data_IF_633810104643
#
_entry.id   IF_633810104643
#
_cell.length_a   1.000
_cell.length_b   1.000
_cell.length_c   1.000
_cell.angle_alpha   90.00
_cell.angle_beta   90.00
_cell.angle_gamma   90.00
#
_symmetry.space_group_name_H-M   'P 1'
#
loop_
_entity.id
_entity.type
_entity.pdbx_description
1 polymer ?
#
# COMPACT_ATOMS: atom_id res chain seq x y z
N UNK A 1 -6.71 -22.56 -5.43
CA UNK A 1 -6.11 -20.69 -5.88
C UNK A 1 -6.30 -20.36 -4.80
N UNK A 2 -6.79 -20.05 -3.36
CA UNK A 2 -6.61 -19.45 -2.56
C UNK A 2 -6.09 -17.91 -2.52
N UNK A 3 -6.65 -17.24 -2.64
CA UNK A 3 -6.24 -15.68 -2.56
C UNK A 3 -6.50 -14.96 -3.72
N UNK A 4 -6.88 -15.27 -5.02
CA UNK A 4 -7.70 -14.50 -6.12
C UNK A 4 -8.91 -14.11 -6.35
N UNK A 5 -8.93 -12.86 -6.54
CA UNK A 5 -10.60 -12.38 -6.43
C UNK A 5 -10.81 -12.44 -7.90
N UNK A 6 -12.23 -12.36 -8.22
CA UNK A 6 -12.71 -12.87 -9.52
C UNK A 6 -11.99 -11.18 -10.27
N UNK A 7 -12.29 -10.35 -9.58
CA UNK A 7 -11.43 -8.72 -10.24
C UNK A 7 -10.40 -9.17 -11.08
N UNK A 8 -9.46 -9.62 -9.81
CA UNK A 8 -7.88 -10.24 -10.06
C UNK A 8 -7.66 -10.94 -11.63
N UNK A 9 -8.41 -12.21 -11.74
CA UNK A 9 -8.52 -12.65 -12.59
C UNK A 9 -9.06 -12.50 -13.86
N UNK A 10 -10.38 -11.66 -13.77
CA UNK A 10 -10.07 -11.11 -15.17
C UNK A 10 -9.70 -10.30 -15.48
N UNK A 11 -8.94 -9.07 -14.68
CA UNK A 11 -7.55 -8.33 -15.03
C UNK A 11 -6.67 -8.77 -15.61
N UNK A 12 -5.89 -10.57 -15.38
CA UNK A 12 -4.85 -11.09 -15.85
C UNK A 12 -5.45 -11.60 -17.34
N UNK A 13 -6.73 -11.64 -17.39
CA UNK A 13 -7.19 -12.59 -18.65
C UNK A 13 -7.41 -10.93 -19.72
N UNK A 14 -7.66 -9.86 -19.20
CA UNK A 14 -7.49 -8.78 -20.47
C UNK A 14 -6.47 -8.11 -20.53
N UNK A 15 -4.94 -8.63 -19.75
CA UNK A 15 -4.08 -8.15 -20.23
C UNK A 15 -3.33 -9.70 -20.63
N UNK A 16 -3.95 -10.54 -21.29
CA UNK A 16 -3.29 -11.67 -22.23
C UNK A 16 -2.43 -12.49 -20.94
N UNK A 17 -2.63 -11.79 -19.60
CA UNK A 17 -1.56 -13.17 -18.79
C UNK A 17 -2.35 -14.26 -18.57
N UNK A 18 -2.88 -14.99 -19.53
CA UNK A 18 -3.72 -16.06 -18.96
C UNK A 18 -3.90 -16.74 -20.60
N UNK A 19 -3.57 -17.81 -20.35
CA UNK A 19 -3.21 -18.69 -22.14
C UNK A 19 -4.00 -19.99 -21.86
N UNK A 20 -4.17 -20.81 -22.68
CA UNK A 20 -4.93 -22.12 -22.89
C UNK A 20 -4.05 -22.54 -23.55
N UNK A 21 -3.02 -24.03 -23.57
CA UNK A 21 -2.12 -24.51 -24.74
C UNK A 21 -1.37 -23.37 -25.27
N UNK A 22 -0.98 -22.46 -24.64
CA UNK A 22 -0.10 -21.52 -24.99
C UNK A 22 -0.71 -20.06 -26.51
N UNK A 23 -2.18 -20.21 -26.27
CA UNK A 23 -2.79 -19.12 -26.71
C UNK A 23 -3.12 -18.65 -25.86
N UNK A 24 -3.42 -16.70 -25.51
CA UNK A 24 -4.58 -15.83 -24.77
C UNK A 24 -5.58 -16.25 -25.39
N UNK A 25 -6.63 -16.47 -24.57
CA UNK A 25 -7.86 -16.93 -24.86
C UNK A 25 -9.20 -15.37 -23.79
N UNK A 26 -10.25 -15.39 -24.56
CA UNK A 26 -11.39 -14.02 -23.46
C UNK A 26 -11.84 -14.93 -22.41
N UNK A 27 -12.24 -13.93 -21.61
CA UNK A 27 -12.73 -14.14 -20.08
C UNK A 27 -13.87 -15.35 -20.47
N UNK A 28 -14.64 -15.07 -21.55
CA UNK A 28 -15.91 -15.86 -21.74
C UNK A 28 -15.21 -17.27 -22.46
N UNK A 29 -14.36 -17.39 -22.83
CA UNK A 29 -13.53 -18.57 -23.12
C UNK A 29 -14.31 -20.16 -21.66
N UNK A 30 -14.59 -21.20 -22.46
CA UNK A 30 -14.96 -22.39 -21.74
C UNK A 30 -14.01 -23.63 -21.50
N UNK A 31 -13.17 -23.53 -21.09
CA UNK A 31 -12.18 -24.60 -21.04
C UNK A 31 -13.17 -26.09 -21.12
N UNK A 32 -12.21 -27.06 -21.81
CA UNK A 32 -12.57 -28.47 -22.37
C UNK A 32 -11.75 -29.21 -21.00
N UNK A 33 -12.30 -30.51 -21.03
CA UNK A 33 -11.90 -31.24 -20.12
C UNK A 33 -10.25 -31.89 -20.87
N UNK A 34 -9.10 -31.34 -19.83
CA UNK A 34 -7.79 -32.53 -20.13
C UNK A 34 -7.27 -30.95 -20.81
N UNK A 35 -7.42 -29.57 -20.86
CA UNK A 35 -6.77 -28.37 -21.08
C UNK A 35 -6.02 -27.66 -20.01
N UNK A 36 -4.84 -27.94 -20.07
CA UNK A 36 -3.83 -26.68 -19.30
C UNK A 36 -4.13 -25.39 -19.50
N UNK A 37 -4.61 -24.83 -18.39
CA UNK A 37 -4.42 -22.95 -18.39
C UNK A 37 -3.46 -22.64 -17.22
N UNK A 38 -2.75 -21.83 -18.15
CA UNK A 38 -1.40 -21.06 -17.23
C UNK A 38 -1.54 -19.54 -16.93
N UNK A 39 -1.93 -19.12 -15.80
CA UNK A 39 -1.99 -17.98 -15.26
C UNK A 39 -0.29 -17.40 -14.74
N UNK A 40 0.07 -16.11 -15.85
CA UNK A 40 1.44 -15.74 -15.29
C UNK A 40 0.95 -14.72 -14.41
N UNK A 41 1.24 -14.81 -13.13
CA UNK A 41 1.03 -13.64 -12.01
C UNK A 41 2.21 -12.70 -12.07
N UNK A 42 2.15 -11.80 -12.18
CA UNK A 42 3.18 -11.00 -11.50
C UNK A 42 3.60 -11.17 -10.02
N UNK A 43 4.43 -11.14 -9.51
CA UNK A 43 5.07 -11.07 -8.01
C UNK A 43 4.73 -9.64 -7.81
N UNK A 44 4.19 -9.31 -6.88
CA UNK A 44 3.53 -7.96 -6.04
C UNK A 44 5.52 -7.25 -6.37
N UNK A 45 5.49 -6.06 -6.75
CA UNK A 45 6.58 -5.23 -6.39
C UNK A 45 6.50 -4.62 -5.54
N UNK A 46 7.31 -4.88 -4.37
CA UNK A 46 7.64 -4.12 -2.94
C UNK A 46 7.90 -3.15 -3.61
N UNK A 47 7.03 -2.11 -3.63
CA UNK A 47 7.23 -0.53 -3.83
C UNK A 47 7.23 0.08 -2.15
N UNK A 48 8.95 0.41 -2.33
CA UNK A 48 9.37 0.77 -0.47
C UNK A 48 8.92 2.19 -1.09
N UNK A 49 8.35 2.58 0.47
CA UNK A 49 8.25 4.15 0.64
C UNK A 49 9.27 4.72 1.22
N UNK A 50 9.57 5.88 0.17
CA UNK A 50 10.73 6.47 0.39
C UNK A 50 10.34 7.49 1.11
N UNK A 51 11.53 8.24 2.15
CA UNK A 51 11.48 9.93 2.84
C UNK A 51 11.29 10.48 1.67
N UNK A 52 9.75 11.84 2.35
CA UNK A 52 9.86 12.82 1.36
C UNK A 52 10.11 13.83 2.44
N UNK A 53 10.78 15.22 2.17
CA UNK A 53 10.90 16.57 2.93
C UNK A 53 9.64 17.39 2.64
N UNK A 54 8.63 16.44 3.35
CA UNK A 54 7.23 17.54 3.58
C UNK A 54 6.88 18.19 4.91
N UNK A 55 6.73 19.30 4.96
CA UNK A 55 6.56 20.13 6.04
C UNK A 55 5.35 18.83 7.07
N UNK A 56 5.71 18.90 8.31
CA UNK A 56 4.50 18.86 9.42
C UNK A 56 3.91 19.49 9.93
N UNK A 57 2.99 19.53 10.57
CA UNK A 57 2.40 20.18 11.83
C UNK A 57 2.29 19.49 13.10
N UNK A 58 3.43 19.70 13.74
CA UNK A 58 3.81 18.61 14.98
C UNK A 58 3.56 19.33 16.10
N UNK A 59 2.27 19.19 16.90
CA UNK A 59 1.46 19.25 18.06
C UNK A 59 3.12 19.05 19.14
N UNK A 60 3.32 17.85 19.16
CA UNK A 60 3.98 17.00 20.24
C UNK A 60 5.07 16.27 19.53
N UNK A 61 6.19 16.36 20.02
CA UNK A 61 7.29 14.98 19.57
C UNK A 61 8.19 14.91 20.79
N UNK A 62 8.51 13.94 21.25
CA UNK A 62 8.95 13.12 22.26
C UNK A 62 10.17 11.97 21.80
N UNK A 63 10.71 11.11 22.64
CA UNK A 63 11.82 9.87 22.20
C UNK A 63 10.71 8.68 21.79
N UNK A 64 9.41 8.76 22.14
CA UNK A 64 8.39 7.60 21.78
C UNK A 64 7.70 7.72 21.47
N UNK A 65 6.77 9.18 20.58
CA UNK A 65 5.76 9.48 19.79
C UNK A 65 6.04 10.86 19.68
N UNK A 66 5.28 11.27 18.44
CA UNK A 66 5.25 12.12 17.70
C UNK A 66 3.63 12.37 17.25
N UNK A 67 2.72 13.31 17.34
CA UNK A 67 1.68 13.70 17.40
C UNK A 67 1.57 14.98 16.13
N UNK A 68 0.90 14.98 15.41
CA UNK A 68 0.79 15.78 13.97
C UNK A 68 -0.49 15.67 13.84
N UNK A 69 -0.89 17.53 13.78
CA UNK A 69 -2.22 17.52 12.65
C UNK A 69 -1.80 17.95 11.65
N UNK A 70 -2.64 16.87 11.26
CA UNK A 70 -2.79 16.38 9.81
C UNK A 70 -3.67 16.80 8.93
N UNK A 71 -3.28 17.68 8.12
CA UNK A 71 -4.16 19.26 7.21
C UNK A 71 -5.52 17.75 6.69
N UNK A 72 -6.13 18.74 5.95
CA UNK A 72 -6.88 17.87 4.70
C UNK A 72 -5.93 18.02 3.67
N UNK A 73 -6.82 17.11 2.56
CA UNK A 73 -6.05 16.35 1.15
C UNK A 73 -4.76 15.89 1.72
N UNK A 74 -3.99 15.60 2.79
CA UNK A 74 -2.96 14.41 2.84
C UNK A 74 -3.81 13.18 3.32
N UNK A 75 -2.82 12.24 2.68
CA UNK A 75 -3.14 10.89 2.81
C UNK A 75 -2.01 10.20 3.89
N UNK A 76 -2.80 9.72 4.59
CA UNK A 76 -1.61 8.70 5.97
C UNK A 76 -0.82 7.73 5.24
N UNK A 77 -1.03 6.81 4.46
CA UNK A 77 -0.24 5.83 3.84
C UNK A 77 -0.13 5.65 2.55
N UNK A 78 0.80 5.13 1.52
CA UNK A 78 0.49 5.18 0.09
C UNK A 78 -0.53 4.29 0.57
N UNK A 79 -1.20 4.60 -1.35
CA UNK A 79 -2.66 3.40 -1.46
C UNK A 79 -2.58 3.67 -2.94
N UNK A 80 -3.37 3.40 -3.93
CA UNK A 80 -3.88 3.12 -5.36
C UNK A 80 -3.95 4.40 -5.38
N UNK A 81 -3.88 5.16 -6.19
CA UNK A 81 -4.03 6.59 -6.96
C UNK A 81 -3.38 7.69 -6.02
N UNK A 82 -2.68 7.25 -4.80
CA UNK A 82 -1.78 8.39 -3.77
C UNK A 82 -0.30 7.49 -3.46
N UNK A 83 0.55 7.22 -4.48
CA UNK A 83 1.80 6.13 -3.94
C UNK A 83 2.70 6.82 -3.48
N UNK A 84 3.04 7.85 -2.84
CA UNK A 84 3.83 8.66 -2.31
C UNK A 84 3.10 10.34 -1.82
N UNK A 85 3.34 11.00 -1.18
CA UNK A 85 3.17 12.35 -0.78
C UNK A 85 2.34 12.52 0.16
N UNK A 86 2.93 11.01 1.33
CA UNK A 86 2.15 11.08 2.86
C UNK A 86 2.49 11.49 3.46
N UNK A 87 1.66 11.01 4.62
CA UNK A 87 2.16 11.37 5.96
C UNK A 87 3.00 10.09 6.40
N UNK A 88 3.12 9.21 5.85
CA UNK A 88 4.50 7.91 6.00
C UNK A 88 5.86 8.84 5.43
N UNK A 89 5.64 9.09 4.06
CA UNK A 89 6.85 9.34 3.70
C UNK A 89 7.22 10.85 4.54
N UNK A 90 6.76 11.77 5.33
CA UNK A 90 6.88 12.81 5.95
C UNK A 90 7.49 12.42 7.10
N UNK A 91 7.05 11.46 7.75
CA UNK A 91 7.26 11.11 9.16
C UNK A 91 8.91 10.41 8.73
N UNK A 92 8.99 9.48 7.80
CA UNK A 92 10.43 8.93 7.52
C UNK A 92 11.13 9.61 6.94
N UNK A 93 10.98 10.91 7.30
CA UNK A 93 12.00 11.85 6.42
C UNK A 93 12.27 12.75 7.21
N UNK A 94 11.62 13.07 8.97
CA UNK A 94 11.23 13.80 9.67
C UNK A 94 12.30 12.53 11.29
N UNK A 95 11.93 11.60 11.37
CA UNK A 95 11.99 10.53 12.21
C UNK A 95 13.12 9.41 11.75
N UNK A 96 14.13 9.02 12.40
CA UNK A 96 15.28 8.11 12.05
C UNK A 96 14.92 6.78 12.66
N UNK A 97 14.02 6.70 13.77
CA UNK A 97 13.60 5.67 14.38
C UNK A 97 11.95 4.92 14.57
N UNK A 98 11.27 5.99 13.73
CA UNK A 98 9.88 4.88 13.69
C UNK A 98 9.95 3.42 14.13
N UNK A 99 8.95 3.19 14.66
CA UNK A 99 8.77 2.15 15.47
C UNK A 99 8.10 0.94 13.75
N UNK A 100 8.31 -0.04 14.32
CA UNK A 100 8.18 -1.33 13.67
C UNK A 100 6.68 -1.99 13.22
N UNK A 101 6.04 -1.34 14.18
CA UNK A 101 4.56 -1.84 14.70
C UNK A 101 3.44 -1.29 12.93
N UNK A 102 3.14 -2.32 12.90
CA UNK A 102 2.76 -2.50 11.31
C UNK A 102 2.94 -2.64 9.65
N UNK A 103 4.30 -3.45 10.11
CA UNK A 103 5.15 -3.70 9.33
C UNK A 103 6.33 -2.52 8.55
N UNK A 104 7.16 -2.68 7.97
CA UNK A 104 8.14 -2.34 7.12
C UNK A 104 7.18 -0.71 6.17
N UNK A 105 5.61 -1.39 5.40
CA UNK A 105 4.83 -0.11 5.01
C UNK A 105 4.57 0.64 5.63
N UNK A 106 4.09 0.37 6.99
CA UNK A 106 3.20 1.55 8.23
C UNK A 106 4.12 1.90 9.48
N UNK A 107 5.42 2.38 9.05
CA UNK A 107 6.51 2.78 9.98
C UNK A 107 5.51 3.72 11.19
N UNK A 108 5.57 3.66 12.50
CA UNK A 108 5.36 4.23 13.01
C UNK A 108 3.63 4.61 13.42
N UNK A 109 2.82 4.15 12.56
CA UNK A 109 1.26 4.46 12.26
C UNK A 109 0.64 3.33 13.47
N UNK A 110 -0.29 3.85 14.16
CA UNK A 110 -0.95 2.98 15.17
C UNK A 110 -2.31 3.42 14.59
N UNK A 111 -3.18 4.15 13.87
CA UNK A 111 -4.38 4.69 13.23
C UNK A 111 -4.50 5.43 12.28
N UNK A 112 -5.24 5.85 11.97
CA UNK A 112 -5.57 6.50 10.42
C UNK A 112 -6.83 7.20 10.64
N UNK A 113 -6.53 8.39 9.69
CA UNK A 113 -7.56 9.35 9.38
C UNK A 113 -8.03 9.11 7.79
N UNK A 114 -8.93 9.48 7.54
CA UNK A 114 -9.00 9.98 5.90
C UNK A 114 -8.71 11.01 5.25
N UNK A 115 -8.41 10.71 3.88
CA UNK A 115 -7.46 11.97 3.54
C UNK A 115 -7.89 13.34 4.06
N UNK A 116 -9.80 13.62 3.68
CA UNK A 116 -9.93 15.04 3.97
C UNK A 116 -10.78 15.45 5.51
N UNK A 117 -10.16 14.01 6.46
CA UNK A 117 -10.15 14.41 7.68
C UNK A 117 -9.10 14.93 7.90
N UNK A 118 -9.17 16.22 8.77
CA UNK A 118 -8.37 16.81 9.50
C UNK A 118 -8.30 16.23 11.08
N UNK A 119 -7.04 16.59 11.94
CA UNK A 119 -6.67 16.29 13.08
C UNK A 119 -5.63 15.37 13.24
N UNK A 120 -5.47 15.50 14.71
CA UNK A 120 -4.20 14.56 15.45
C UNK A 120 -4.22 13.56 15.01
N UNK A 121 -3.27 12.99 14.67
CA UNK A 121 -2.51 11.44 14.65
C UNK A 121 -1.11 10.94 14.99
N UNK A 122 -0.89 10.06 16.42
CA UNK A 122 -0.27 9.81 17.12
C UNK A 122 0.60 8.56 15.77
N UNK A 123 1.73 9.04 15.92
CA UNK A 123 2.60 7.59 15.60
C UNK A 123 3.76 7.52 16.35
N UNK A 124 4.68 6.16 16.63
CA UNK A 124 5.16 5.70 17.40
C UNK A 124 6.75 5.80 17.30
N UNK A 125 7.46 6.26 17.92
CA UNK A 125 8.95 6.27 17.35
C UNK A 125 9.70 5.09 18.08
N UNK A 126 9.22 4.00 18.67
CA UNK A 126 10.11 2.44 19.04
C UNK A 126 9.08 1.69 19.40
N UNK A 127 9.49 0.43 19.33
CA UNK A 127 9.11 -0.82 19.75
C UNK A 127 9.04 -1.30 21.31
N UNK A 128 9.45 -0.48 21.85
CA UNK A 128 9.90 -0.78 23.33
C UNK A 128 9.07 -0.44 24.54
#
# INVERSE_FOLDING_TARGET
MDGFTRSHIQRLIENGRVTVGGLVVPAKYVPKKGEVILVAVEEPTEVAVEPQNIPLDIVYEDSDIIVVNKGKGMVVHPAPGNPDGTLVNALLFHCHDLSGINGELRPGIVHRIDKDTTGLLVAAKNDA
#
